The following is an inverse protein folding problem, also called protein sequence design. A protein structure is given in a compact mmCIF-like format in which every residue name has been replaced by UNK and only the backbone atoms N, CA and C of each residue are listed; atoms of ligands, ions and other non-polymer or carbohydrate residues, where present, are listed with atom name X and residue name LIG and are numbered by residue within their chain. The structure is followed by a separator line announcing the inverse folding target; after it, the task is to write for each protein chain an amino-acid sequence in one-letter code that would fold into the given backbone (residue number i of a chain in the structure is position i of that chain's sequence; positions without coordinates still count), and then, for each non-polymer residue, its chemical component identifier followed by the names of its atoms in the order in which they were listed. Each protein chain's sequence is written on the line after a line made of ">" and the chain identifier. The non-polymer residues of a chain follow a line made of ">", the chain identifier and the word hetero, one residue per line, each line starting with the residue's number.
data_IF_950329206927
#
_entry.id   IF_950329206927
#
_cell.length_a   1.000
_cell.length_b   1.000
_cell.length_c   1.000
_cell.angle_alpha   90.00
_cell.angle_beta   90.00
_cell.angle_gamma   90.00
#
_symmetry.space_group_name_H-M   'P 1'
#
loop_
_entity.id
_entity.type
_entity.pdbx_description
1 polymer ?
#
# COMPACT_ATOMS: atom_id res chain seq x y z
N UNK A 1 23.23 19.04 -7.23
CA UNK A 1 22.65 20.50 -7.19
C UNK A 1 21.56 20.52 -6.42
N UNK A 2 21.91 21.49 -5.27
CA UNK A 2 21.15 22.04 -4.09
C UNK A 2 20.05 23.07 -4.57
N UNK A 3 19.08 22.83 -4.16
CA UNK A 3 17.97 24.10 -4.62
C UNK A 3 16.58 23.51 -4.55
N UNK A 4 15.49 24.05 -3.42
CA UNK A 4 15.41 24.83 -2.61
C UNK A 4 14.91 23.87 -1.45
N UNK A 5 15.22 24.58 -0.43
CA UNK A 5 14.26 24.59 0.65
C UNK A 5 13.20 25.92 0.92
N UNK A 6 12.13 25.73 0.54
CA UNK A 6 10.86 26.55 0.99
C UNK A 6 10.86 26.87 2.56
N UNK A 7 11.41 27.56 2.57
CA UNK A 7 11.09 28.55 3.79
C UNK A 7 10.15 29.49 4.24
N UNK A 8 9.12 28.73 3.78
CA UNK A 8 7.74 28.99 4.15
C UNK A 8 6.71 27.88 4.38
N UNK A 9 5.49 28.39 5.65
CA UNK A 9 5.43 27.45 6.43
C UNK A 9 4.34 26.56 4.73
N UNK A 10 3.39 25.75 5.43
CA UNK A 10 2.77 24.25 4.85
C UNK A 10 1.88 25.60 4.05
N UNK A 11 1.11 26.29 4.41
CA UNK A 11 0.28 27.07 3.15
C UNK A 11 0.88 27.91 2.30
N UNK A 12 2.63 28.33 2.20
CA UNK A 12 2.80 28.85 1.32
C UNK A 12 3.09 27.88 -0.05
N UNK A 13 3.84 26.93 0.68
CA UNK A 13 4.04 25.18 -0.18
C UNK A 13 2.46 25.44 -0.62
N UNK A 14 1.82 24.58 -0.49
CA UNK A 14 0.58 24.39 -0.57
C UNK A 14 -0.05 25.75 -2.48
N UNK A 15 0.26 27.03 -2.12
CA UNK A 15 -0.10 28.20 -2.84
C UNK A 15 1.00 27.66 -4.44
N UNK A 16 2.45 27.70 -3.77
CA UNK A 16 3.00 27.15 -4.57
C UNK A 16 2.80 26.20 -5.67
N UNK A 17 2.48 25.04 -5.02
CA UNK A 17 2.12 23.44 -5.32
C UNK A 17 0.74 23.75 -6.26
N UNK A 18 -0.39 24.43 -5.50
CA UNK A 18 -1.86 24.64 -6.07
C UNK A 18 -1.00 25.45 -7.72
N UNK A 19 -0.05 26.79 -7.79
CA UNK A 19 0.23 27.40 -8.95
C UNK A 19 0.83 26.63 -10.05
N UNK A 20 1.53 25.48 -9.91
CA UNK A 20 2.53 24.86 -10.46
C UNK A 20 1.60 23.53 -11.13
N UNK A 21 0.66 22.92 -10.44
CA UNK A 21 -0.24 21.97 -10.86
C UNK A 21 -1.73 22.14 -11.33
N UNK A 22 -1.76 20.96 -11.97
CA UNK A 22 -3.31 21.12 -12.81
C UNK A 22 -4.38 21.75 -12.55
N UNK A 23 -4.77 22.31 -13.55
CA UNK A 23 -6.36 23.28 -12.97
C UNK A 23 -7.48 22.35 -12.07
N UNK A 24 -7.01 21.11 -12.54
CA UNK A 24 -8.36 19.95 -11.99
C UNK A 24 -7.76 19.75 -10.52
N UNK A 25 -6.58 19.94 -9.78
CA UNK A 25 -5.79 20.05 -8.50
C UNK A 25 -5.94 21.36 -8.06
N UNK A 26 -5.70 22.33 -8.37
CA UNK A 26 -5.91 23.63 -8.19
C UNK A 26 -7.37 23.78 -6.81
N UNK A 27 -8.02 23.95 -6.90
CA UNK A 27 -9.36 24.05 -6.06
C UNK A 27 -8.94 23.04 -4.86
N UNK A 28 -8.24 21.56 -4.64
CA UNK A 28 -8.24 20.70 -3.65
C UNK A 28 -6.88 21.54 -3.07
N UNK A 29 -5.90 22.27 -3.68
CA UNK A 29 -4.83 23.00 -2.94
C UNK A 29 -5.37 24.03 -1.46
N UNK A 30 -6.64 25.46 -2.78
CA UNK A 30 -6.59 25.45 -1.75
C UNK A 30 -7.58 26.02 -0.74
N UNK A 31 -8.55 24.63 -0.69
CA UNK A 31 -9.83 23.55 0.01
C UNK A 31 -8.60 23.06 1.19
N UNK A 32 -7.36 22.26 1.24
CA UNK A 32 -6.34 21.81 1.89
C UNK A 32 -6.30 23.03 2.81
N UNK A 33 -5.09 24.55 2.56
CA UNK A 33 -4.88 25.71 2.52
C UNK A 33 -5.94 26.05 3.83
N UNK A 34 -7.42 26.14 3.21
CA UNK A 34 -8.41 26.77 4.14
C UNK A 34 -8.76 26.18 6.09
N UNK A 35 -8.92 24.29 5.26
CA UNK A 35 -8.88 23.37 6.53
C UNK A 35 -7.44 23.06 7.00
N UNK A 36 -6.72 23.53 6.94
CA UNK A 36 -5.44 23.74 7.91
C UNK A 36 -5.30 24.80 8.01
N UNK A 37 -5.87 25.82 8.20
CA UNK A 37 -5.94 27.40 8.95
C UNK A 37 -7.31 27.18 9.90
N UNK A 38 -8.22 26.74 9.65
CA UNK A 38 -9.02 26.20 10.26
C UNK A 38 -8.97 25.16 11.30
N UNK A 39 -7.44 24.26 11.13
CA UNK A 39 -7.58 23.34 12.14
C UNK A 39 -8.59 21.70 11.94
N UNK A 40 -8.96 22.16 10.66
CA UNK A 40 -9.52 20.96 10.55
C UNK A 40 -9.37 19.34 9.82
N UNK A 41 -8.88 18.70 10.80
CA UNK A 41 -7.75 17.54 10.62
C UNK A 41 -8.23 16.64 9.96
N UNK A 42 -9.52 16.09 10.40
CA UNK A 42 -9.89 14.67 10.00
C UNK A 42 -10.57 15.36 8.17
N UNK A 43 -11.00 16.49 8.30
CA UNK A 43 -11.28 16.71 6.72
C UNK A 43 -10.06 16.36 5.87
N UNK A 44 -9.31 17.01 6.70
CA UNK A 44 -7.96 17.49 6.24
C UNK A 44 -7.18 16.01 5.65
N UNK A 45 -7.25 15.10 6.21
CA UNK A 45 -6.86 13.87 6.05
C UNK A 45 -7.69 13.26 4.80
N UNK A 46 -9.75 13.26 5.15
CA UNK A 46 -10.04 12.77 3.71
C UNK A 46 -9.81 13.31 2.58
N UNK A 47 -9.20 14.81 2.77
CA UNK A 47 -9.27 15.49 1.50
C UNK A 47 -8.06 15.33 0.82
N UNK A 48 -6.94 14.79 1.87
CA UNK A 48 -5.53 14.52 1.24
C UNK A 48 -5.86 13.11 0.82
N UNK A 49 -6.49 12.30 0.87
CA UNK A 49 -6.71 10.54 0.71
C UNK A 49 -7.68 10.88 -1.02
N UNK A 50 -8.90 11.40 -0.59
CA UNK A 50 -8.89 12.15 -2.33
C UNK A 50 -7.87 12.90 -3.42
N UNK A 51 -6.83 13.48 -2.92
CA UNK A 51 -5.99 13.71 -3.50
C UNK A 51 -5.43 12.73 -4.10
N UNK A 52 -4.72 12.22 -3.30
CA UNK A 52 -3.74 10.74 -3.48
C UNK A 52 -4.79 9.70 -4.39
N UNK A 53 -5.91 9.30 -4.59
CA UNK A 53 -7.00 8.91 -5.36
C UNK A 53 -7.03 9.44 -6.65
N UNK A 54 -6.79 10.75 -7.02
CA UNK A 54 -6.79 11.04 -8.48
C UNK A 54 -5.79 10.72 -9.40
N UNK A 55 -6.37 10.64 -10.50
CA UNK A 55 -4.96 10.09 -11.52
C UNK A 55 -4.19 11.04 -11.29
N UNK A 56 -4.26 12.53 -11.56
CA UNK A 56 -3.58 13.48 -12.01
C UNK A 56 -2.67 13.44 -10.78
N UNK A 57 -2.99 12.93 -9.75
CA UNK A 57 -1.80 13.22 -8.60
C UNK A 57 -0.62 12.07 -8.78
N UNK A 58 -0.86 11.14 -9.43
CA UNK A 58 -0.31 10.27 -9.88
C UNK A 58 1.21 10.60 -10.64
N UNK A 59 1.03 11.63 -11.28
CA UNK A 59 2.49 12.30 -12.48
C UNK A 59 3.10 13.25 -11.67
N UNK A 60 4.87 12.65 -11.65
CA UNK A 60 5.70 13.10 -10.53
C UNK A 60 5.58 12.82 -9.40
N UNK A 61 7.04 13.55 -8.75
CA UNK A 61 6.95 13.54 -7.82
C UNK A 61 6.06 14.67 -6.57
N UNK A 62 4.91 15.19 -7.14
CA UNK A 62 3.72 15.85 -6.14
C UNK A 62 3.28 14.72 -4.54
N UNK A 63 3.33 13.52 -4.89
CA UNK A 63 2.72 13.53 -3.50
C UNK A 63 3.86 13.46 -2.25
N UNK A 64 4.74 13.28 -2.77
CA UNK A 64 5.76 12.65 -1.68
C UNK A 64 6.30 14.26 -1.57
N UNK A 65 6.63 15.27 -1.96
CA UNK A 65 6.65 16.73 -1.61
C UNK A 65 5.82 17.40 -0.85
N UNK A 66 4.61 16.56 -1.20
CA UNK A 66 3.28 17.68 -0.34
C UNK A 66 3.04 16.11 0.98
N UNK A 67 3.94 14.94 1.40
CA UNK A 67 3.70 14.23 2.30
C UNK A 67 5.08 15.00 3.27
N UNK A 68 6.09 15.15 2.98
CA UNK A 68 7.41 16.08 3.35
C UNK A 68 7.10 17.42 3.58
N UNK A 69 6.35 17.97 2.93
CA UNK A 69 6.32 19.69 3.51
C UNK A 69 4.82 19.95 4.00
N UNK A 70 3.95 18.99 3.85
CA UNK A 70 2.59 19.16 4.44
C UNK A 70 2.42 18.46 5.71
N UNK A 71 2.32 16.77 5.45
CA UNK A 71 1.49 15.46 6.33
C UNK A 71 2.61 15.77 7.22
N UNK A 72 3.79 16.05 7.44
CA UNK A 72 4.37 15.80 8.48
C UNK A 72 4.16 16.93 9.60
N UNK A 73 3.46 18.10 9.42
CA UNK A 73 3.20 18.84 10.28
C UNK A 73 1.86 18.76 10.94
N UNK A 74 0.95 17.43 10.64
CA UNK A 74 -0.14 17.69 11.39
C UNK A 74 -0.70 15.93 11.58
N UNK A 75 0.36 15.11 11.09
CA UNK A 75 0.61 13.60 11.21
C UNK A 75 0.29 13.41 12.69
N UNK A 76 0.58 13.91 13.76
CA UNK A 76 -0.04 13.72 15.22
C UNK A 76 -0.84 14.05 15.20
N UNK A 77 -2.06 14.71 14.49
CA UNK A 77 -3.24 14.68 15.30
C UNK A 77 -4.20 14.22 14.46
N UNK A 78 -3.73 13.01 13.47
CA UNK A 78 -4.61 11.84 12.90
C UNK A 78 -4.45 10.78 12.82
N UNK A 79 -5.01 9.68 12.54
CA UNK A 79 -4.86 8.54 12.69
C UNK A 79 -3.68 7.87 12.35
N UNK A 80 -2.56 7.34 12.64
CA UNK A 80 -1.62 6.72 12.40
C UNK A 80 -1.27 5.75 11.13
N UNK A 81 -2.68 4.97 10.69
CA UNK A 81 -2.95 3.89 9.82
C UNK A 81 -3.37 4.54 9.00
N UNK A 82 -3.70 5.95 8.54
CA UNK A 82 -3.95 6.83 7.38
C UNK A 82 -3.14 7.62 7.09
N UNK A 83 -2.06 8.03 8.17
CA UNK A 83 -1.06 8.21 7.71
C UNK A 83 0.18 7.50 7.19
N UNK A 84 0.25 6.26 7.17
CA UNK A 84 1.03 5.07 6.67
C UNK A 84 0.47 4.75 5.52
N UNK A 85 -1.09 4.53 5.34
CA UNK A 85 -1.54 4.68 3.61
C UNK A 85 -0.44 5.88 2.63
N UNK A 86 -1.30 7.22 3.19
CA UNK A 86 -0.72 8.30 2.66
C UNK A 86 1.36 7.76 2.42
N UNK A 87 1.74 7.21 3.14
CA UNK A 87 3.03 7.16 3.02
C UNK A 87 3.81 6.38 2.37
N UNK A 88 2.96 5.32 1.81
CA UNK A 88 3.32 4.23 1.14
C UNK A 88 2.77 4.80 -0.23
N UNK A 89 1.21 5.60 -0.39
CA UNK A 89 1.45 5.90 -1.57
C UNK A 89 2.31 7.20 -2.31
N UNK A 90 2.70 8.02 -1.14
CA UNK A 90 4.26 8.56 -1.49
C UNK A 90 5.55 8.05 -2.30
N UNK A 91 5.71 6.77 -1.14
CA UNK A 91 6.71 5.84 -1.76
C UNK A 91 6.63 5.04 -3.03
N UNK A 92 5.64 4.97 -3.60
CA UNK A 92 5.61 4.33 -4.95
C UNK A 92 5.88 5.27 -6.14
N UNK A 93 5.44 6.82 -5.61
CA UNK A 93 6.15 7.60 -6.51
C UNK A 93 7.44 7.58 -6.61
N UNK A 94 8.54 7.38 -5.39
CA UNK A 94 9.86 7.48 -5.57
C UNK A 94 10.63 6.51 -6.65
N UNK A 95 9.87 5.32 -7.22
CA UNK A 95 10.47 4.96 -8.67
C UNK A 95 10.93 6.04 -9.33
N UNK A 96 12.22 5.03 -9.83
CA UNK A 96 12.97 4.00 -9.69
C UNK A 96 14.03 3.73 -8.50
N UNK A 97 13.88 4.27 -7.82
CA UNK A 97 14.95 4.56 -6.14
C UNK A 97 13.84 3.62 -5.45
N UNK A 98 14.46 2.40 -5.68
CA UNK A 98 13.58 1.45 -4.07
C UNK A 98 14.12 1.61 -3.32
N UNK A 99 15.74 1.70 -3.10
CA UNK A 99 16.32 2.08 -1.84
C UNK A 99 15.72 3.07 -0.65
N UNK A 100 15.77 4.17 -1.97
CA UNK A 100 15.19 5.57 -1.13
C UNK A 100 13.58 5.71 -0.69
N UNK A 101 12.56 4.96 -1.46
CA UNK A 101 11.66 4.72 -0.94
C UNK A 101 11.19 3.94 0.35
N UNK A 102 12.56 2.91 0.05
CA UNK A 102 12.77 1.80 1.56
C UNK A 102 13.24 2.28 2.70
N UNK A 103 14.10 2.95 2.82
CA UNK A 103 14.81 4.27 3.66
C UNK A 103 13.90 5.38 4.39
N UNK A 104 12.80 5.96 3.37
CA UNK A 104 11.68 6.51 3.86
C UNK A 104 10.43 6.18 4.67
N UNK A 105 10.47 4.52 4.43
CA UNK A 105 9.55 4.12 4.74
C UNK A 105 9.91 3.37 6.05
N UNK A 106 11.07 3.29 6.53
CA UNK A 106 11.66 3.09 7.48
C UNK A 106 11.66 3.76 8.26
N UNK A 107 11.83 5.21 8.39
CA UNK A 107 11.98 6.32 8.75
C UNK A 107 10.60 6.76 9.11
N UNK A 108 9.39 6.32 8.85
CA UNK A 108 8.40 6.48 9.31
C UNK A 108 7.73 5.91 10.23
N UNK A 109 8.00 4.59 9.49
CA UNK A 109 7.59 3.16 10.54
C UNK A 109 8.62 3.47 12.46
N UNK A 110 9.46 4.10 11.90
CA UNK A 110 10.32 4.24 13.87
C UNK A 110 9.78 5.45 14.64
N UNK A 111 8.77 6.32 13.71
CA UNK A 111 7.70 7.21 14.47
C UNK A 111 6.61 6.74 14.65
N UNK A 112 6.08 5.64 14.29
CA UNK A 112 4.98 4.66 14.85
C UNK A 112 5.20 4.14 16.42
N UNK A 113 4.71 3.67 17.16
CA UNK A 113 4.51 3.10 17.92
C UNK A 113 4.44 1.41 17.51
N UNK A 114 5.41 0.76 18.01
CA UNK A 114 5.57 -0.72 18.33
C UNK A 114 5.16 -1.64 18.19
N UNK A 115 4.20 -2.82 17.29
CA UNK A 115 3.28 -3.62 17.19
C UNK A 115 1.54 -2.95 16.80
N UNK A 116 1.85 -1.68 16.72
CA UNK A 116 0.65 -1.02 16.12
C UNK A 116 0.20 -1.73 14.57
N UNK A 117 -1.00 -1.83 14.15
CA UNK A 117 -1.91 -2.19 12.79
C UNK A 117 -0.71 -1.15 11.60
N UNK A 118 -0.45 0.26 12.07
CA UNK A 118 0.64 0.99 11.09
C UNK A 118 1.64 1.06 11.09
N UNK A 119 1.97 0.32 12.51
CA UNK A 119 3.75 -0.18 12.16
C UNK A 119 3.86 -1.72 11.34
N UNK A 120 2.61 -2.12 11.68
CA UNK A 120 3.03 -3.38 10.65
C UNK A 120 2.74 -3.27 9.19
N UNK A 121 1.80 -2.07 8.90
CA UNK A 121 1.80 -2.02 7.58
C UNK A 121 3.06 -1.18 6.60
N UNK A 122 3.41 0.30 7.19
CA UNK A 122 4.29 0.26 6.90
C UNK A 122 5.95 -0.51 6.77
N UNK A 123 5.94 -1.64 8.04
CA UNK A 123 6.78 -2.45 7.97
C UNK A 123 6.63 -3.65 6.46
N UNK A 124 5.46 -4.12 6.66
CA UNK A 124 5.09 -4.77 5.35
C UNK A 124 5.71 -4.19 3.70
N UNK A 125 4.86 -2.86 3.61
CA UNK A 125 5.71 -2.16 2.61
C UNK A 125 7.05 -2.07 2.37
N UNK A 126 7.80 -1.44 3.63
CA UNK A 126 9.00 -1.08 3.38
C UNK A 126 9.90 -2.79 2.80
N UNK A 127 8.92 -3.54 3.44
CA UNK A 127 9.84 -5.09 2.98
C UNK A 127 9.53 -5.94 1.72
N UNK A 128 8.56 -5.02 0.88
CA UNK A 128 7.99 -5.33 -0.67
C UNK A 128 9.09 -4.63 -1.21
N UNK A 129 9.77 -3.50 -1.16
CA UNK A 129 10.73 -3.18 -1.67
C UNK A 129 12.25 -3.53 -1.32
N UNK A 130 12.47 -3.98 0.06
CA UNK A 130 12.99 -5.31 -0.20
C UNK A 130 13.98 -6.41 -1.11
N UNK A 131 12.16 -6.82 -1.33
CA UNK A 131 11.92 -7.98 -2.54
C UNK A 131 12.33 -7.80 -3.28
N UNK A 132 11.76 -6.46 -4.15
CA UNK A 132 12.52 -5.54 -5.49
C UNK A 132 13.95 -6.10 -5.14
N UNK A 133 14.46 -5.61 -4.11
CA UNK A 133 16.19 -5.07 -4.02
C UNK A 133 16.70 -6.69 -3.92
N UNK A 134 16.22 -7.53 -3.96
CA UNK A 134 16.84 -9.26 -3.76
C UNK A 134 17.09 -9.77 -2.73
N UNK A 135 16.82 -8.57 -1.30
CA UNK A 135 17.34 -9.24 -0.24
C UNK A 135 16.42 -10.17 0.84
N UNK A 136 16.24 -11.30 0.25
CA UNK A 136 15.78 -12.62 0.47
C UNK A 136 15.87 -12.52 1.91
N UNK A 137 16.71 -12.79 2.91
CA UNK A 137 16.80 -13.09 3.86
C UNK A 137 16.51 -12.23 5.28
N UNK A 138 16.50 -11.04 4.73
CA UNK A 138 15.75 -9.99 5.26
C UNK A 138 14.35 -10.03 5.21
N UNK A 139 14.34 -10.08 4.25
CA UNK A 139 12.03 -10.55 3.77
C UNK A 139 11.97 -11.24 4.87
N UNK A 140 12.06 -12.60 4.65
CA UNK A 140 11.97 -13.70 5.64
C UNK A 140 11.65 -13.30 6.94
N UNK A 141 12.50 -12.33 7.69
CA UNK A 141 12.66 -12.25 8.94
C UNK A 141 11.54 -11.18 8.98
N UNK A 142 11.48 -10.25 8.23
CA UNK A 142 10.45 -9.05 8.43
C UNK A 142 8.83 -9.64 8.00
N UNK A 143 9.00 -10.47 7.65
CA UNK A 143 7.72 -11.81 6.96
C UNK A 143 7.41 -12.61 8.83
N UNK A 144 8.30 -13.44 8.78
CA UNK A 144 8.20 -13.60 9.88
C UNK A 144 7.57 -12.83 11.48
N UNK A 145 8.22 -11.76 11.18
CA UNK A 145 7.66 -10.62 12.46
C UNK A 145 6.66 -10.26 12.28
N UNK A 146 6.10 -9.88 10.99
CA UNK A 146 4.87 -9.74 10.61
C UNK A 146 3.34 -10.20 11.50
N UNK A 147 3.98 -11.62 10.96
CA UNK A 147 3.43 -13.02 11.09
C UNK A 147 2.96 -12.83 12.56
N UNK A 148 4.12 -12.49 13.85
CA UNK A 148 3.49 -12.78 15.04
C UNK A 148 2.59 -11.54 14.90
N UNK A 149 2.61 -9.85 14.74
CA UNK A 149 2.25 -9.11 15.31
C UNK A 149 0.93 -9.62 14.77
N UNK A 150 0.50 -9.84 13.24
CA UNK A 150 -0.52 -10.43 13.26
C UNK A 150 -1.27 -11.26 14.09
N UNK A 151 -1.00 -12.49 14.29
CA UNK A 151 -1.71 -13.34 15.45
C UNK A 151 -1.78 -13.02 16.69
N UNK A 152 -1.60 -11.13 17.10
CA UNK A 152 -1.24 -10.85 18.79
C UNK A 152 -2.95 -10.25 18.57
N UNK A 153 -3.28 -9.63 17.50
CA UNK A 153 -4.35 -8.82 17.33
C UNK A 153 -5.90 -9.95 16.78
N UNK A 154 -6.61 -10.41 17.53
CA UNK A 154 -7.58 -10.96 17.50
C UNK A 154 -8.91 -9.98 16.20
N UNK A 155 -8.52 -8.42 16.19
CA UNK A 155 -9.55 -8.08 15.08
C UNK A 155 -8.46 -6.93 14.41
N UNK A 156 -7.35 -7.39 13.39
CA UNK A 156 -6.70 -6.64 12.82
C UNK A 156 -7.68 -6.55 11.17
N UNK A 157 -8.08 -5.16 10.92
CA UNK A 157 -8.44 -4.58 9.63
C UNK A 157 -7.93 -5.21 8.83
N UNK A 158 -8.73 -6.22 7.96
CA UNK A 158 -9.07 -6.46 6.39
C UNK A 158 -7.98 -5.74 5.51
N UNK A 159 -7.73 -4.36 5.59
CA UNK A 159 -6.41 -3.90 4.77
C UNK A 159 -4.59 -4.10 4.62
N UNK A 160 -5.20 -4.38 6.90
CA UNK A 160 -3.28 -4.44 7.02
C UNK A 160 -3.21 -6.70 7.13
N UNK A 161 -4.23 -6.97 7.12
CA UNK A 161 -3.94 -8.13 6.69
C UNK A 161 -3.90 -8.60 5.42
N UNK A 162 -4.76 -7.92 4.62
CA UNK A 162 -4.40 -8.28 3.09
C UNK A 162 -3.24 -7.63 2.40
N UNK A 163 -2.74 -6.14 3.02
CA UNK A 163 -1.20 -5.78 2.97
C UNK A 163 -0.18 -6.79 2.75
N UNK A 164 -0.11 -7.27 4.37
CA UNK A 164 0.49 -8.70 4.45
C UNK A 164 0.64 -9.53 3.89
N UNK A 165 -0.65 -10.53 3.66
CA UNK A 165 -0.72 -11.48 2.83
C UNK A 165 -0.32 -11.77 1.43
N UNK A 166 -0.35 -10.18 0.55
CA UNK A 166 0.03 -9.49 -0.82
C UNK A 166 1.94 -10.01 -0.66
N UNK A 167 2.47 -9.19 0.66
CA UNK A 167 3.94 -9.55 0.16
C UNK A 167 4.40 -11.02 0.59
N UNK A 168 3.41 -11.62 1.64
CA UNK A 168 4.27 -12.75 1.97
C UNK A 168 4.39 -13.94 0.87
N UNK A 169 2.74 -13.92 -0.04
CA UNK A 169 2.44 -14.17 -1.09
C UNK A 169 3.74 -14.17 -1.96
N UNK A 170 4.11 -12.85 -2.57
CA UNK A 170 5.06 -12.67 -3.77
C UNK A 170 6.62 -13.59 -2.87
N UNK A 171 6.95 -13.04 -1.50
CA UNK A 171 8.20 -13.64 -1.31
C UNK A 171 8.09 -15.18 -1.35
N UNK A 172 7.06 -15.56 -0.77
CA UNK A 172 6.79 -17.37 -1.27
C UNK A 172 7.01 -17.76 -2.78
N UNK A 173 6.80 -17.18 -3.59
CA UNK A 173 6.76 -17.20 -5.19
C UNK A 173 8.15 -16.65 -5.52
N UNK A 174 9.20 -15.51 -5.03
CA UNK A 174 10.17 -15.87 -5.33
C UNK A 174 11.02 -16.74 -4.85
N UNK A 175 10.58 -17.48 -3.47
CA UNK A 175 11.45 -18.57 -3.19
C UNK A 175 10.91 -19.86 -3.63
N UNK A 176 10.10 -19.99 -4.93
CA UNK A 176 9.04 -21.46 -5.34
C UNK A 176 8.83 -22.36 -3.96
N UNK A 177 8.02 -21.86 -2.99
CA UNK A 177 7.47 -22.68 -1.89
C UNK A 177 5.97 -22.25 -2.24
N UNK A 178 5.83 -23.42 -3.58
CA UNK A 178 4.33 -23.45 -3.88
C UNK A 178 2.92 -23.91 -2.71
N UNK A 179 3.40 -24.45 -2.14
CA UNK A 179 2.36 -25.06 -0.70
C UNK A 179 1.88 -23.75 0.31
N UNK A 180 3.46 -23.00 0.31
CA UNK A 180 3.22 -21.94 1.27
C UNK A 180 2.43 -20.94 0.72
N UNK A 181 2.99 -20.78 -0.78
CA UNK A 181 2.14 -19.55 -1.74
C UNK A 181 0.63 -19.69 -1.81
N UNK A 182 0.17 -20.67 -2.49
CA UNK A 182 -1.00 -21.34 -2.41
C UNK A 182 -2.31 -21.13 -1.11
N UNK A 183 -1.55 -21.46 0.13
CA UNK A 183 -2.34 -20.97 0.95
C UNK A 183 -2.76 -19.47 1.47
N UNK A 184 -1.41 -18.85 1.15
CA UNK A 184 -0.85 -17.40 1.83
C UNK A 184 -2.18 -16.44 0.39
N UNK A 185 -1.84 -17.00 -0.90
CA UNK A 185 -3.01 -16.66 -1.81
C UNK A 185 -4.96 -16.42 -1.77
N UNK A 186 -4.75 -17.54 -0.81
CA UNK A 186 -6.47 -17.95 -0.40
C UNK A 186 -6.47 -17.03 0.13
N UNK A 187 -5.92 -16.72 1.38
CA UNK A 187 -6.17 -15.97 2.36
C UNK A 187 -6.11 -14.68 1.99
N UNK A 188 -5.16 -14.25 1.46
CA UNK A 188 -4.91 -12.75 0.41
C UNK A 188 -6.42 -12.80 -0.10
N UNK A 189 -7.41 -13.48 -0.88
CA UNK A 189 -8.54 -13.24 -1.49
C UNK A 189 -9.45 -13.28 -0.23
N UNK A 190 -9.35 -13.98 0.27
CA UNK A 190 -10.28 -13.76 1.72
C UNK A 190 -10.09 -12.67 2.30
N UNK A 191 -9.42 -11.89 2.80
CA UNK A 191 -9.18 -10.71 3.20
C UNK A 191 -9.60 -9.22 2.33
N UNK A 192 -9.70 -9.47 0.69
CA UNK A 192 -10.31 -8.41 -0.08
C UNK A 192 -12.21 -8.10 0.38
N UNK A 193 -11.92 -6.62 0.11
CA UNK A 193 -13.55 -6.75 0.45
C UNK A 193 -14.81 -7.06 -0.34
N UNK A 194 -14.39 -7.41 -1.32
CA UNK A 194 -15.15 -8.31 -2.13
C UNK A 194 -14.69 -9.52 -2.70
N UNK A 195 -14.08 -9.90 -2.06
CA UNK A 195 -13.34 -11.21 -2.06
C UNK A 195 -12.80 -11.21 -3.59
N UNK A 196 -11.90 -10.30 -3.97
CA UNK A 196 -11.01 -9.89 -5.12
C UNK A 196 -12.75 -10.32 -6.45
N UNK A 197 -13.29 -9.96 -6.52
CA UNK A 197 -14.55 -9.47 -7.48
C UNK A 197 -14.27 -8.22 -8.36
N UNK A 198 -14.99 -8.25 -9.42
CA UNK A 198 -14.36 -6.34 -10.40
C UNK A 198 -14.05 -5.58 -9.89
N UNK A 199 -14.54 -5.10 -8.48
CA UNK A 199 -14.26 -3.92 -8.06
C UNK A 199 -12.98 -3.70 -7.40
N UNK A 200 -12.23 -5.03 -6.77
CA UNK A 200 -10.85 -5.04 -6.13
C UNK A 200 -9.48 -5.04 -7.14
N UNK A 201 -9.88 -5.56 -8.22
CA UNK A 201 -8.76 -6.25 -9.04
C UNK A 201 -8.91 -6.12 -10.61
N UNK A 202 -7.97 -5.78 -11.10
CA UNK A 202 -8.10 -5.67 -13.10
C UNK A 202 -8.23 -7.06 -13.47
N UNK A 203 -8.76 -6.92 -14.74
CA UNK A 203 -8.96 -8.19 -15.35
C UNK A 203 -7.85 -8.89 -15.61
N UNK A 204 -6.36 -8.33 -15.99
CA UNK A 204 -5.18 -8.80 -16.43
C UNK A 204 -4.78 -9.48 -14.96
N UNK A 205 -4.83 -8.25 -13.62
CA UNK A 205 -3.88 -9.19 -12.34
C UNK A 205 -5.14 -10.30 -12.03
N UNK A 206 -6.66 -10.40 -12.23
CA UNK A 206 -6.96 -12.02 -11.91
C UNK A 206 -6.42 -12.83 -12.55
N UNK A 207 -5.96 -12.88 -14.32
CA UNK A 207 -5.58 -13.52 -14.75
C UNK A 207 -4.18 -14.26 -14.74
N UNK A 208 -3.61 -13.01 -13.74
CA UNK A 208 -1.85 -13.58 -13.94
C UNK A 208 -1.97 -14.26 -12.44
N UNK A 209 -3.22 -13.71 -11.84
CA UNK A 209 -2.97 -14.57 -10.07
C UNK A 209 -3.52 -15.51 -10.03
N UNK A 210 -4.51 -16.25 -11.14
CA UNK A 210 -5.08 -17.03 -11.08
C UNK A 210 -4.57 -18.29 -11.66
N UNK A 211 -3.41 -17.99 -12.90
CA UNK A 211 -2.52 -18.60 -13.37
C UNK A 211 -1.04 -19.21 -12.16
N UNK A 212 -0.92 -17.93 -11.46
CA UNK A 212 0.42 -18.49 -10.72
C UNK A 212 -0.57 -19.56 -8.94
N UNK A 213 -1.44 -19.20 -8.92
CA UNK A 213 -2.23 -20.49 -8.24
C UNK A 213 -2.78 -21.39 -8.90
N UNK A 214 -3.01 -21.52 -9.92
CA UNK A 214 -2.51 -23.18 -10.64
C UNK A 214 -1.43 -23.67 -10.88
N UNK A 215 -0.64 -23.16 -10.73
CA UNK A 215 0.95 -23.50 -10.67
C UNK A 215 1.44 -24.11 -9.65
N UNK A 216 1.03 -23.66 -8.70
CA UNK A 216 1.13 -23.16 -7.45
C UNK A 216 0.50 -24.42 -7.06
N UNK A 217 -0.79 -24.74 -7.02
CA UNK A 217 -1.84 -26.00 -6.73
C UNK A 217 -1.08 -27.44 -7.61
N UNK A 218 -0.64 -27.61 -8.79
CA UNK A 218 0.24 -28.26 -9.70
C UNK A 218 1.15 -29.03 -8.82
N UNK A 219 2.20 -28.04 -9.06
CA UNK A 219 3.36 -28.02 -8.05
C UNK A 219 3.84 -28.31 -6.43
N UNK A 220 2.67 -27.77 -5.93
CA UNK A 220 2.57 -27.87 -4.69
C UNK A 220 2.16 -29.24 -4.10
N UNK A 221 3.01 -30.12 -3.04
CA UNK A 221 2.78 -31.45 -2.71
C UNK A 221 2.21 -30.98 -1.34
N UNK A 222 0.96 -32.29 -1.31
CA UNK A 222 -0.08 -31.95 -0.37
C UNK A 222 -1.26 -31.15 -0.39
N UNK A 223 -1.74 -30.43 -1.54
CA UNK A 223 -2.80 -29.44 -2.14
C UNK A 223 -3.95 -30.83 -2.64
N UNK A 224 -4.43 -31.50 -2.35
CA UNK A 224 -5.66 -32.33 -2.92
C UNK A 224 -6.62 -31.60 -2.85
N UNK A 225 -7.28 -30.18 -2.35
CA UNK A 225 -8.48 -29.61 -2.61
C UNK A 225 -8.44 -29.12 -3.95
N UNK A 226 -8.48 -29.20 -4.96
CA UNK A 226 -8.78 -28.29 -6.59
C UNK A 226 -9.84 -27.37 -5.99
N UNK A 227 -11.44 -27.92 -5.27
CA UNK A 227 -12.58 -27.54 -5.05
C UNK A 227 -12.69 -25.61 -5.08
N UNK A 228 -11.70 -25.69 -4.05
CA UNK A 228 -11.18 -23.85 -3.35
C UNK A 228 -11.03 -22.95 -4.36
N UNK A 229 -9.40 -24.08 -5.23
CA UNK A 229 -9.04 -23.57 -6.35
C UNK A 229 -10.19 -23.14 -7.89
N UNK A 230 -11.07 -23.94 -7.86
CA UNK A 230 -11.91 -23.50 -9.18
C UNK A 230 -13.05 -22.60 -8.59
N UNK A 231 -13.12 -22.64 -7.04
CA UNK A 231 -14.43 -21.65 -6.97
C UNK A 231 -13.69 -20.02 -6.89
N UNK A 232 -12.15 -19.92 -6.57
CA UNK A 232 -11.41 -19.06 -6.69
C UNK A 232 -11.00 -18.25 -8.08
N UNK A 233 -10.81 -18.92 -9.08
CA UNK A 233 -10.68 -18.94 -10.56
C UNK A 233 -11.41 -18.87 -11.28
N UNK A 234 -12.91 -19.18 -10.70
CA UNK A 234 -14.04 -18.95 -11.67
C UNK A 234 -14.71 -17.52 -11.02
N UNK A 235 -14.73 -17.02 -9.54
CA UNK A 235 -15.01 -15.69 -8.89
C UNK A 235 -14.15 -15.05 -9.79
N UNK A 236 -12.48 -14.98 -10.12
CA UNK A 236 -11.57 -14.91 -10.94
C UNK A 236 -11.98 -14.22 -12.77
N UNK A 237 -12.58 -15.15 -13.12
CA UNK A 237 -12.66 -15.22 -14.47
C UNK A 237 -14.57 -14.88 -15.19
N UNK A 238 -14.88 -14.65 -13.92
CA UNK A 238 -16.84 -14.11 -14.44
C UNK A 238 -17.15 -13.09 -15.60
N UNK A 239 -15.85 -12.10 -16.06
CA UNK A 239 -15.80 -11.52 -17.35
C UNK A 239 -15.76 -12.48 -18.59
N UNK A 240 -15.69 -13.69 -18.60
CA UNK A 240 -15.26 -14.26 -19.82
C UNK A 240 -16.49 -15.63 -20.53
N UNK A 241 -17.65 -15.13 -19.46
CA UNK A 241 -19.22 -15.47 -19.83
C UNK A 241 -19.81 -14.30 -20.42
N UNK A 242 -20.21 -13.88 -21.52
CA UNK A 242 -21.04 -13.34 -21.84
C UNK A 242 -22.28 -13.89 -21.96
N UNK A 243 -23.27 -13.34 -21.33
CA UNK A 243 -24.68 -13.51 -21.55
C UNK A 243 -25.33 -11.85 -21.90
#
# INVERSE_FOLDING_TARGET
>A
MASSSSSGGPSAYLQQAGGSAASSLRPIYETLADQYDRKLYYQLLETTQSFFHHPDSTSGTQRYDLYQSFVVHWKSKVSDLSVAELAIAAAKQLQPDSQKAHDFLVGERDQVEKDTPAHLLLSIEATCYKLLLGQLEQVKKDVDAGQKILNSYDAVETVVSAAYYRVAAEYYKAKAMYQQYYTTSLLYLACLPHNGTEDDLTNEEKVERAHDLAIAAILGQGIWNFGELVSSCVRMDASVCPH
#
